data_IF_413797800816
#
_entry.id   IF_413797800816
#
_cell.length_a   1.000
_cell.length_b   1.000
_cell.length_c   1.000
_cell.angle_alpha   90.00
_cell.angle_beta   90.00
_cell.angle_gamma   90.00
#
_symmetry.space_group_name_H-M   'P 1'
#
loop_
_entity.id
_entity.type
_entity.pdbx_description
1 polymer ?
#
# COMPACT_ATOMS: atom_id res chain seq x y z
N UNK A 1 9.71 -4.60 29.46
CA UNK A 1 10.37 -6.24 28.88
C UNK A 1 11.02 -6.41 29.83
N UNK A 2 11.05 -7.85 30.57
CA UNK A 2 11.80 -7.80 31.86
C UNK A 2 13.31 -7.81 31.80
N UNK A 3 13.25 -9.00 30.36
CA UNK A 3 15.07 -9.17 29.97
C UNK A 3 15.78 -8.86 28.57
N UNK A 4 14.79 -8.09 28.18
CA UNK A 4 15.36 -7.37 26.37
C UNK A 4 14.26 -8.83 25.98
N UNK A 5 14.14 -9.60 26.31
CA UNK A 5 13.78 -10.72 25.26
C UNK A 5 12.44 -10.20 25.04
N UNK A 6 12.10 -10.97 23.25
CA UNK A 6 10.65 -11.16 23.24
C UNK A 6 9.84 -11.37 23.67
N UNK A 7 8.62 -11.66 23.68
CA UNK A 7 7.79 -12.31 24.92
C UNK A 7 6.80 -12.77 23.49
N UNK A 8 6.30 -14.16 23.46
CA UNK A 8 5.82 -15.21 22.78
C UNK A 8 4.39 -14.25 21.98
N UNK A 9 3.70 -13.55 22.79
CA UNK A 9 2.73 -12.10 21.78
C UNK A 9 3.54 -11.17 21.52
N UNK A 10 4.79 -10.69 21.25
CA UNK A 10 5.44 -9.81 20.66
C UNK A 10 5.74 -10.47 19.80
N UNK A 11 6.52 -11.80 19.87
CA UNK A 11 6.46 -12.56 18.00
C UNK A 11 5.52 -12.68 16.98
N UNK A 12 4.26 -13.51 17.75
CA UNK A 12 3.22 -13.35 17.06
C UNK A 12 2.70 -12.15 16.39
N UNK A 13 3.05 -11.29 17.37
CA UNK A 13 2.20 -9.97 15.90
C UNK A 13 3.38 -9.50 15.32
N UNK A 14 4.66 -9.79 14.98
CA UNK A 14 6.22 -9.62 14.60
C UNK A 14 5.81 -10.24 12.75
N UNK A 15 5.44 -11.80 13.42
CA UNK A 15 4.89 -12.96 12.46
C UNK A 15 3.94 -12.45 11.51
N UNK A 16 2.51 -11.59 12.20
CA UNK A 16 1.89 -11.09 11.29
C UNK A 16 2.15 -10.18 10.54
N UNK A 17 2.76 -8.85 11.06
CA UNK A 17 3.48 -7.73 10.53
C UNK A 17 4.30 -8.09 9.47
N UNK A 18 4.65 -9.57 9.30
CA UNK A 18 5.91 -9.82 8.38
C UNK A 18 5.11 -10.12 7.45
N UNK A 19 3.94 -10.73 7.50
CA UNK A 19 3.26 -11.41 6.33
C UNK A 19 2.45 -10.32 5.52
N UNK A 20 1.64 -9.25 6.34
CA UNK A 20 1.61 -7.83 5.63
C UNK A 20 2.56 -7.09 5.10
N UNK A 21 3.58 -7.20 5.16
CA UNK A 21 4.75 -6.68 4.47
C UNK A 21 4.89 -7.09 3.39
N UNK A 22 5.14 -8.73 3.28
CA UNK A 22 5.46 -9.64 2.36
C UNK A 22 4.65 -9.28 1.19
N UNK A 23 2.86 -9.09 1.29
CA UNK A 23 2.04 -8.62 0.71
C UNK A 23 2.09 -7.09 0.20
N UNK A 24 2.36 -6.25 0.82
CA UNK A 24 3.21 -4.65 0.35
C UNK A 24 4.14 -4.54 -0.45
N UNK A 25 4.87 -5.99 -0.28
CA UNK A 25 6.78 -5.83 -1.18
C UNK A 25 6.51 -6.19 -2.77
N UNK A 26 5.49 -5.28 -3.19
CA UNK A 26 4.96 -5.29 -4.67
C UNK A 26 5.02 -4.03 -5.37
N UNK A 27 5.49 -3.31 -6.08
CA UNK A 27 5.56 -2.07 -6.56
C UNK A 27 4.07 -1.67 -7.36
N UNK A 28 3.67 -3.00 -8.26
CA UNK A 28 2.62 -2.75 -8.62
C UNK A 28 1.06 -2.69 -7.40
N UNK A 29 1.44 -3.15 -6.18
CA UNK A 29 0.52 -3.11 -5.43
C UNK A 29 0.36 -1.99 -4.18
N UNK A 30 1.55 -1.05 -4.06
CA UNK A 30 2.01 -0.20 -3.63
C UNK A 30 1.50 0.79 -4.50
N UNK A 31 1.29 0.86 -6.05
CA UNK A 31 0.65 1.81 -6.49
C UNK A 31 -0.79 1.54 -6.76
N UNK A 32 -1.36 0.60 -6.19
CA UNK A 32 -2.89 0.49 -6.32
C UNK A 32 -3.16 1.13 -4.94
N UNK A 33 -2.43 0.91 -3.68
CA UNK A 33 -2.65 1.32 -2.46
C UNK A 33 -2.35 3.34 -2.39
N UNK A 34 -1.89 3.39 -3.16
CA UNK A 34 -1.38 4.75 -3.56
C UNK A 34 -2.47 5.71 -4.26
N UNK A 35 -3.12 4.81 -5.01
CA UNK A 35 -4.57 5.14 -5.95
C UNK A 35 -5.46 5.51 -4.78
N UNK A 36 -5.81 4.35 -4.13
CA UNK A 36 -6.50 4.51 -3.21
C UNK A 36 -7.02 5.22 -1.95
N UNK A 37 -5.77 6.08 -1.54
CA UNK A 37 -5.34 6.44 -0.53
C UNK A 37 -6.79 7.89 -0.59
N UNK A 38 -6.92 8.52 -1.41
CA UNK A 38 -7.87 9.79 -1.20
C UNK A 38 -9.58 9.19 -1.08
N UNK A 39 -9.77 7.50 -1.46
CA UNK A 39 -11.00 6.91 -1.05
C UNK A 39 -11.46 6.11 -1.77
N UNK A 40 -12.56 5.48 -2.67
CA UNK A 40 -13.12 3.98 -2.61
C UNK A 40 -12.87 4.77 -4.28
N UNK A 41 -12.13 3.17 -5.23
CA UNK A 41 -11.95 3.32 -6.27
C UNK A 41 -12.55 2.34 -7.07
N UNK A 42 -13.01 2.50 -8.32
CA UNK A 42 -13.47 1.19 -8.91
C UNK A 42 -12.12 0.29 -9.73
N UNK A 43 -12.00 -1.26 -10.16
CA UNK A 43 -11.24 -1.42 -11.24
C UNK A 43 -11.02 -0.32 -11.98
N UNK A 44 -11.68 -0.02 -12.55
CA UNK A 44 -11.82 0.90 -14.03
C UNK A 44 -11.08 2.35 -13.71
N UNK A 45 -11.23 2.65 -12.59
CA UNK A 45 -10.45 4.17 -12.17
C UNK A 45 -8.75 3.62 -11.53
N UNK A 46 -8.78 2.56 -11.22
CA UNK A 46 -7.90 2.09 -10.64
C UNK A 46 -6.64 1.39 -11.96
N UNK A 47 -7.39 1.06 -12.83
CA UNK A 47 -6.98 0.75 -14.28
C UNK A 47 -6.06 2.41 -14.64
N UNK A 48 -6.91 3.36 -15.02
CA UNK A 48 -6.58 4.99 -15.35
C UNK A 48 -5.85 5.39 -14.45
N UNK A 49 -5.65 5.22 -12.94
CA UNK A 49 -4.64 5.55 -11.83
C UNK A 49 -3.51 5.13 -12.04
N UNK A 50 -3.01 4.15 -12.20
CA UNK A 50 -2.09 3.15 -12.23
C UNK A 50 -1.17 3.21 -13.60
N UNK A 51 -2.43 2.94 -14.81
CA UNK A 51 -1.95 2.33 -16.02
C UNK A 51 -1.94 0.80 -16.09
N UNK A 52 -2.32 -0.03 -15.03
CA UNK A 52 -2.16 -1.63 -14.89
C UNK A 52 -3.47 -1.73 -15.84
N UNK A 53 -3.24 -2.89 -16.28
CA UNK A 53 -3.92 -4.00 -17.07
C UNK A 53 -5.55 -4.47 -15.88
N UNK A 54 -6.54 -4.74 -16.09
CA UNK A 54 -7.70 -5.04 -15.52
C UNK A 54 -7.05 -6.09 -15.13
N UNK A 55 -7.07 -7.12 -15.41
CA UNK A 55 -6.65 -8.34 -15.06
C UNK A 55 -5.53 -8.31 -14.23
N UNK A 56 -4.26 -7.31 -14.14
CA UNK A 56 -3.44 -7.23 -12.85
C UNK A 56 -3.97 -6.52 -11.98
N UNK A 57 -4.95 -5.79 -11.77
CA UNK A 57 -5.90 -4.60 -10.93
C UNK A 57 -6.44 -5.63 -10.13
N UNK A 58 -7.25 -6.13 -10.80
CA UNK A 58 -7.86 -7.56 -9.96
C UNK A 58 -7.36 -8.55 -9.53
N UNK A 59 -5.96 -9.07 -9.97
CA UNK A 59 -5.27 -10.39 -8.82
C UNK A 59 -4.89 -9.46 -7.78
N UNK A 60 -4.25 -8.49 -8.17
CA UNK A 60 -3.72 -7.77 -6.34
C UNK A 60 -4.64 -7.57 -5.78
N UNK A 61 -6.17 -6.86 -6.27
CA UNK A 61 -6.85 -6.38 -5.28
C UNK A 61 -8.00 -7.91 -4.82
N UNK A 62 -7.49 -9.06 -5.40
CA UNK A 62 -8.13 -10.31 -4.92
C UNK A 62 -6.80 -10.23 -3.31
N UNK A 63 -5.79 -10.79 -4.12
CA UNK A 63 -4.60 -10.70 -3.00
C UNK A 63 -4.60 -10.12 -1.90
N UNK A 64 -5.14 -9.11 -1.83
CA UNK A 64 -4.98 -8.00 -0.69
C UNK A 64 -5.84 -8.08 -0.03
N UNK A 65 -7.47 -8.12 -0.82
CA UNK A 65 -8.48 -8.50 0.28
C UNK A 65 -8.51 -9.94 0.88
N UNK A 66 -7.94 -10.54 0.57
CA UNK A 66 -7.62 -12.21 1.29
C UNK A 66 -7.15 -11.57 2.48
N UNK A 67 -5.99 -10.82 2.32
CA UNK A 67 -4.98 -10.13 3.50
C UNK A 67 -5.27 -9.61 4.20
N UNK A 68 -7.00 -8.97 4.49
CA UNK A 68 -7.82 -8.09 4.67
C UNK A 68 -7.23 -6.14 4.78
N UNK A 69 -6.13 -6.23 3.29
CA UNK A 69 -6.04 -4.92 3.31
C UNK A 69 -6.73 -3.98 3.15
N UNK A 70 -7.52 -4.85 1.80
CA UNK A 70 -8.70 -3.99 1.25
C UNK A 70 -9.83 -4.40 1.41
N UNK A 71 -10.96 -3.90 1.15
CA UNK A 71 -12.37 -4.03 1.28
C UNK A 71 -12.96 -4.16 -0.20
N UNK A 72 -14.63 -4.48 -0.13
CA UNK A 72 -15.17 -4.06 -1.57
C UNK A 72 -16.17 -4.30 -0.84
N UNK A 73 -17.31 -3.01 -1.46
CA UNK A 73 -18.65 -2.86 -1.57
C UNK A 73 -19.19 -3.09 -2.74
N UNK A 74 -20.08 -3.65 -2.80
CA UNK A 74 -21.46 -3.23 -4.05
C UNK A 74 -22.10 -2.00 -4.60
N UNK A 75 -21.81 -1.00 -5.20
CA UNK A 75 -22.63 0.43 -5.52
C UNK A 75 -23.23 0.14 -6.75
N UNK A 76 -24.66 -0.36 -6.47
CA UNK A 76 -25.22 -0.93 -8.23
C UNK A 76 -24.10 -1.58 -8.50
N UNK A 77 -24.39 -1.64 -9.85
CA UNK A 77 -23.49 -2.70 -11.04
C UNK A 77 -21.90 -2.33 -10.57
N UNK A 78 -21.59 -1.51 -9.82
CA UNK A 78 -20.23 -1.36 -10.00
C UNK A 78 -19.77 -1.76 -8.23
N UNK A 79 -18.41 -2.53 -8.54
CA UNK A 79 -17.40 -2.12 -7.04
C UNK A 79 -16.41 -1.99 -7.12
N UNK A 80 -16.74 -1.20 -5.47
CA UNK A 80 -15.70 -0.09 -5.39
C UNK A 80 -14.80 -0.88 -4.16
N UNK A 81 -13.72 -0.45 -4.37
CA UNK A 81 -12.68 -0.84 -2.96
C UNK A 81 -12.17 -0.08 -2.27
N UNK A 82 -11.53 0.18 -1.57
CA UNK A 82 -11.26 1.03 0.00
C UNK A 82 -10.38 -0.46 0.72
N UNK A 83 -8.76 1.12 1.05
CA UNK A 83 -8.27 0.48 2.42
C UNK A 83 -9.11 0.57 3.14
N UNK A 84 -8.74 -1.00 4.11
CA UNK A 84 -9.47 -1.03 5.74
C UNK A 84 -9.22 -0.11 6.56
N UNK A 85 -7.84 0.31 6.31
CA UNK A 85 -7.47 1.43 7.61
C UNK A 85 -6.40 2.35 7.38
N UNK A 86 -6.53 3.63 7.07
CA UNK A 86 -5.69 4.61 6.63
C UNK A 86 -4.48 4.61 7.48
N UNK A 87 -3.96 3.70 8.09
CA UNK A 87 -2.76 3.72 9.25
C UNK A 87 -1.80 2.85 7.82
N UNK A 88 -2.24 2.07 7.58
CA UNK A 88 -1.42 1.18 6.49
C UNK A 88 -0.85 2.10 5.20
N UNK A 89 -1.85 3.21 4.64
CA UNK A 89 -1.13 4.55 3.74
C UNK A 89 -0.35 5.26 4.74
N UNK A 90 -0.13 5.64 6.07
CA UNK A 90 0.92 6.78 6.48
C UNK A 90 2.12 5.83 7.21
N UNK A 91 1.99 4.04 7.40
CA UNK A 91 3.26 3.68 7.69
C UNK A 91 4.26 3.75 5.82
N UNK A 92 2.91 3.67 4.83
CA UNK A 92 3.89 3.78 3.63
C UNK A 92 4.44 4.98 3.23
N UNK A 93 4.08 6.00 3.41
CA UNK A 93 4.16 7.02 3.42
C UNK A 93 5.21 7.67 4.18
N UNK A 94 5.29 7.08 5.52
CA UNK A 94 7.20 6.94 6.24
C UNK A 94 7.98 6.61 5.64
N UNK A 95 7.73 5.38 5.24
CA UNK A 95 8.47 4.34 4.62
C UNK A 95 8.97 5.43 3.58
N UNK A 96 8.21 5.79 2.73
CA UNK A 96 8.63 6.52 1.24
C UNK A 96 9.91 7.60 2.21
N UNK A 97 9.36 8.23 3.20
CA UNK A 97 10.37 9.64 4.06
C UNK A 97 11.38 9.13 3.84
N UNK A 98 11.68 8.16 4.89
CA UNK A 98 13.09 7.05 4.70
C UNK A 98 13.61 7.02 3.70
N UNK A 99 13.19 6.38 2.42
CA UNK A 99 13.77 6.39 0.99
C UNK A 99 13.98 7.54 0.53
N UNK A 100 13.10 8.43 0.35
CA UNK A 100 13.81 10.16 0.21
C UNK A 100 15.25 10.31 0.69
N UNK A 101 14.87 10.03 2.07
CA UNK A 101 16.01 10.66 3.32
C UNK A 101 17.43 10.32 2.63
N UNK A 102 17.73 8.50 2.42
CA UNK A 102 18.52 7.58 2.15
C UNK A 102 19.10 8.12 1.10
N UNK A 103 18.19 8.62 -0.19
CA UNK A 103 18.70 8.63 -1.69
C UNK A 103 18.96 10.64 -1.90
N UNK A 104 18.64 11.14 -0.47
CA UNK A 104 19.31 12.44 -0.56
C UNK A 104 20.58 13.26 -1.70
N UNK A 105 20.66 11.89 -1.35
CA UNK A 105 22.33 12.10 -2.29
C UNK A 105 22.19 11.75 -3.94
N UNK A 106 21.35 10.70 -3.91
CA UNK A 106 20.56 10.94 -5.80
C UNK A 106 19.30 11.66 -5.68
N UNK A 107 20.04 12.69 -6.44
CA UNK A 107 19.56 14.26 -6.76
C UNK A 107 18.42 13.74 -7.68
N UNK A 108 18.76 12.73 -8.80
CA UNK A 108 17.62 12.28 -9.78
C UNK A 108 16.12 11.65 -9.17
N UNK A 109 16.40 11.03 -7.70
CA UNK A 109 15.07 10.99 -7.73
C UNK A 109 14.46 11.42 -6.42
N UNK A 110 14.74 12.03 -5.93
CA UNK A 110 14.61 13.43 -5.43
C UNK A 110 14.22 14.47 -5.76
N UNK A 111 14.64 14.66 -7.32
CA UNK A 111 13.87 15.62 -8.45
C UNK A 111 12.52 14.94 -8.29
N UNK A 112 12.59 13.61 -8.99
CA UNK A 112 11.36 13.40 -9.90
C UNK A 112 10.22 12.92 -8.77
N UNK A 113 10.42 12.65 -7.75
CA UNK A 113 9.39 12.88 -6.12
C UNK A 113 8.56 14.34 -6.07
N UNK A 114 9.77 15.67 -5.89
CA UNK A 114 9.18 16.85 -5.76
C UNK A 114 8.42 17.46 -7.28
N UNK A 115 8.98 16.91 -8.46
CA UNK A 115 8.20 17.47 -9.29
C UNK A 115 6.92 16.36 -9.47
N UNK A 116 6.68 15.72 -8.92
CA UNK A 116 5.06 14.71 -8.75
C UNK A 116 4.55 15.40 -8.09
N UNK A 117 4.78 15.81 -6.84
CA UNK A 117 4.16 16.60 -5.48
C UNK A 117 3.37 18.03 -5.92
N UNK A 118 4.64 18.49 -6.79
CA UNK A 118 3.73 20.02 -7.47
C UNK A 118 2.84 19.97 -8.86
N UNK A 119 2.29 18.66 -9.10
CA UNK A 119 0.99 18.74 -10.00
C UNK A 119 0.30 18.43 -9.16
#
# INVERSE_FOLDING_TARGET
>A
MANGMLTPAEKQVLRRQSEICKTLANPKRLEILHALRDGEKSVTELCIATGLRQATVSQHLAIMRHRKIVIERRAGNTVLYKIVDKRINKACDIMQEVLIHQASEDSKLVQLVSASNRS
#
